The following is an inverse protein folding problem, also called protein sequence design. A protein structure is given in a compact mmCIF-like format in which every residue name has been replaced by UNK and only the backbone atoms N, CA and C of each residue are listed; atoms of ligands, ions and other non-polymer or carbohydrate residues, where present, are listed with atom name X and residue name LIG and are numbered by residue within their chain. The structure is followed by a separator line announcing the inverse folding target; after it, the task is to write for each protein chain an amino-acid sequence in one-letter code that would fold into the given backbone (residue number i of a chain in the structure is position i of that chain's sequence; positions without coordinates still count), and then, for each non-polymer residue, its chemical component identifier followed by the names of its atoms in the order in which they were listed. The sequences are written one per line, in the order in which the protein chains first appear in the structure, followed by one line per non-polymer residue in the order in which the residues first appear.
data_IF_877813114485
#
_entry.id   IF_877813114485
#
_cell.length_a   1.000
_cell.length_b   1.000
_cell.length_c   1.000
_cell.angle_alpha   90.00
_cell.angle_beta   90.00
_cell.angle_gamma   90.00
#
_symmetry.space_group_name_H-M   'P 1'
#
loop_
_entity.id
_entity.type
_entity.pdbx_description
1 polymer ?
#
# COMPACT_ATOMS: atom_id res chain seq x y z
N UNK A 1 -37.49 -46.49 9.52
CA UNK A 1 -38.00 -44.99 8.12
C UNK A 1 -38.47 -44.81 9.94
N UNK A 2 -38.95 -43.02 9.35
CA UNK A 2 -39.26 -42.35 10.42
C UNK A 2 -40.95 -42.51 10.80
N UNK A 3 -41.43 -42.74 10.05
CA UNK A 3 -42.94 -43.04 10.68
C UNK A 3 -43.52 -43.61 10.31
N UNK A 4 -44.75 -44.08 10.21
CA UNK A 4 -46.06 -45.29 10.06
C UNK A 4 -45.82 -44.96 8.48
N UNK A 5 -46.83 -45.54 7.65
CA UNK A 5 -47.02 -45.47 6.32
C UNK A 5 -47.77 -44.39 6.09
N UNK A 6 -48.80 -44.14 6.96
CA UNK A 6 -49.96 -43.23 6.52
C UNK A 6 -49.15 -41.89 6.96
N UNK A 7 -48.69 -41.67 8.31
CA UNK A 7 -48.08 -40.11 8.47
C UNK A 7 -46.96 -40.00 7.51
N UNK A 8 -46.25 -41.14 6.47
CA UNK A 8 -45.03 -40.50 5.73
C UNK A 8 -45.41 -39.01 5.11
N UNK A 9 -46.96 -39.23 4.33
CA UNK A 9 -47.53 -37.99 3.91
C UNK A 9 -47.19 -36.48 4.52
N UNK A 10 -47.59 -36.91 5.79
CA UNK A 10 -47.55 -34.99 6.78
C UNK A 10 -45.98 -35.43 7.58
N UNK A 11 -44.89 -36.21 6.97
CA UNK A 11 -43.98 -36.37 7.75
C UNK A 11 -43.44 -34.78 8.48
N UNK A 12 -43.10 -33.28 7.13
CA UNK A 12 -42.79 -32.15 7.77
C UNK A 12 -43.27 -31.87 8.64
N UNK A 13 -44.81 -32.24 9.20
CA UNK A 13 -45.33 -31.33 10.17
C UNK A 13 -44.98 -32.21 11.47
N UNK A 14 -44.97 -33.48 11.46
CA UNK A 14 -45.05 -34.38 12.66
C UNK A 14 -43.79 -33.69 13.92
N UNK A 15 -44.10 -33.36 15.00
CA UNK A 15 -43.43 -33.36 16.12
C UNK A 15 -42.25 -34.60 16.36
N UNK A 16 -41.24 -34.59 16.88
CA UNK A 16 -40.44 -35.70 17.07
C UNK A 16 -40.86 -36.52 18.20
N UNK A 17 -41.93 -36.16 18.96
CA UNK A 17 -42.69 -37.27 19.81
C UNK A 17 -43.27 -38.36 19.54
N UNK A 18 -43.87 -37.65 17.87
CA UNK A 18 -44.86 -38.21 17.26
C UNK A 18 -43.83 -39.56 15.62
N UNK A 19 -42.64 -39.36 15.81
CA UNK A 19 -41.32 -40.25 15.18
C UNK A 19 -41.51 -41.34 15.98
N UNK A 20 -40.75 -42.24 14.88
CA UNK A 20 -39.99 -42.99 15.38
C UNK A 20 -38.55 -43.04 16.59
N UNK A 21 -38.75 -43.42 17.85
CA UNK A 21 -37.35 -43.10 18.38
C UNK A 21 -35.94 -43.69 18.05
N UNK A 22 -36.36 -44.60 17.36
CA UNK A 22 -34.90 -44.78 16.71
C UNK A 22 -34.17 -44.04 15.43
N UNK A 23 -35.41 -43.06 14.95
CA UNK A 23 -35.05 -42.42 13.83
C UNK A 23 -34.16 -41.23 14.07
N UNK A 24 -35.02 -41.03 15.30
CA UNK A 24 -35.03 -39.49 15.66
C UNK A 24 -33.32 -39.33 16.19
N UNK A 25 -32.84 -40.85 16.60
CA UNK A 25 -31.51 -40.84 17.91
C UNK A 25 -30.53 -40.57 16.67
N UNK A 26 -31.14 -41.65 15.40
CA UNK A 26 -30.02 -41.96 14.14
C UNK A 26 -29.68 -40.11 13.42
N UNK A 27 -31.26 -39.54 13.26
CA UNK A 27 -30.93 -38.13 12.77
C UNK A 27 -30.32 -37.21 13.49
N UNK A 28 -30.28 -37.34 14.89
CA UNK A 28 -29.08 -36.85 15.91
C UNK A 28 -27.97 -37.18 16.06
N UNK A 29 -27.96 -38.40 15.59
CA UNK A 29 -26.34 -38.61 15.40
C UNK A 29 -26.00 -38.25 13.92
N UNK A 30 -26.69 -38.47 13.10
CA UNK A 30 -26.21 -37.79 11.85
C UNK A 30 -26.02 -36.17 11.47
N UNK A 31 -26.69 -35.40 12.32
CA UNK A 31 -26.24 -33.98 12.74
C UNK A 31 -25.35 -33.56 12.99
N UNK A 32 -24.95 -34.51 14.44
CA UNK A 32 -24.08 -34.32 15.07
C UNK A 32 -22.60 -34.42 14.52
N UNK A 33 -22.82 -35.73 13.83
CA UNK A 33 -21.55 -36.01 12.80
C UNK A 33 -21.18 -34.80 11.89
N UNK A 34 -21.68 -34.74 11.28
CA UNK A 34 -22.00 -33.11 10.17
C UNK A 34 -21.15 -32.18 10.63
N UNK A 35 -21.76 -31.53 12.01
CA UNK A 35 -21.70 -30.72 12.31
C UNK A 35 -19.93 -31.03 13.46
N UNK A 36 -19.66 -31.97 13.48
CA UNK A 36 -17.89 -32.49 14.22
C UNK A 36 -17.34 -32.59 13.07
N UNK A 37 -17.61 -32.79 11.97
CA UNK A 37 -17.01 -33.69 10.65
C UNK A 37 -16.95 -33.06 9.63
N UNK A 38 -18.05 -32.15 9.25
CA UNK A 38 -18.06 -31.08 7.65
C UNK A 38 -16.73 -30.23 7.97
N UNK A 39 -16.22 -30.15 6.86
CA UNK A 39 -14.75 -29.60 6.78
C UNK A 39 -15.21 -28.24 5.83
N UNK A 40 -14.76 -26.91 5.95
CA UNK A 40 -14.68 -25.87 5.22
C UNK A 40 -14.12 -26.38 3.68
N UNK A 41 -15.17 -25.82 2.70
CA UNK A 41 -14.70 -25.80 1.23
C UNK A 41 -13.64 -25.52 1.03
N UNK A 42 -12.57 -25.94 0.24
CA UNK A 42 -11.32 -25.65 -0.17
C UNK A 42 -11.49 -25.91 -1.89
N UNK A 43 -10.50 -24.96 -2.45
CA UNK A 43 -10.13 -24.78 -3.24
C UNK A 43 -8.87 -25.58 -3.45
N UNK A 44 -8.26 -25.99 -4.54
CA UNK A 44 -6.15 -26.02 -4.76
C UNK A 44 -5.41 -24.76 -4.21
N UNK A 45 -4.46 -25.31 -3.55
CA UNK A 45 -3.82 -24.26 -2.80
C UNK A 45 -3.93 -24.34 -1.32
N UNK A 46 -5.24 -24.85 -0.90
CA UNK A 46 -5.81 -24.75 0.79
C UNK A 46 -6.82 -23.26 0.41
N UNK A 47 -7.37 -22.66 -0.17
CA UNK A 47 -7.94 -21.84 -0.27
C UNK A 47 -9.37 -22.11 -0.09
N UNK A 48 -9.36 -21.19 1.65
CA UNK A 48 -10.84 -21.05 1.45
C UNK A 48 -12.07 -20.47 0.62
N UNK A 49 -12.83 -20.90 1.02
CA UNK A 49 -14.12 -21.10 0.13
C UNK A 49 -15.06 -19.96 0.90
N UNK A 50 -15.00 -18.94 0.56
CA UNK A 50 -15.92 -17.57 0.74
C UNK A 50 -17.16 -17.52 0.29
N UNK A 51 -18.50 -17.09 0.84
CA UNK A 51 -19.38 -16.71 0.32
C UNK A 51 -19.41 -15.99 -1.29
N UNK A 52 -18.62 -15.42 -1.84
CA UNK A 52 -18.22 -14.39 -2.29
C UNK A 52 -17.37 -15.21 -3.67
N UNK A 53 -16.92 -15.90 -3.41
CA UNK A 53 -16.04 -17.41 -4.13
C UNK A 53 -16.79 -18.01 -4.61
N UNK A 54 -17.91 -18.83 -3.65
CA UNK A 54 -18.82 -19.97 -3.81
C UNK A 54 -19.62 -18.70 -5.12
N UNK A 55 -20.05 -17.47 -4.86
CA UNK A 55 -20.88 -16.79 -6.04
C UNK A 55 -20.50 -16.62 -7.37
N UNK A 56 -19.45 -16.72 -7.55
CA UNK A 56 -18.20 -16.72 -8.40
C UNK A 56 -18.33 -17.83 -9.20
N UNK A 57 -17.89 -18.91 -8.76
CA UNK A 57 -17.70 -20.41 -8.82
C UNK A 57 -19.18 -20.87 -9.22
N UNK A 58 -19.96 -20.98 -8.74
CA UNK A 58 -21.65 -21.27 -9.49
C UNK A 58 -21.96 -20.35 -10.12
N UNK A 59 -21.81 -19.29 -10.52
CA UNK A 59 -21.98 -18.50 -11.94
C UNK A 59 -21.58 -19.35 -12.76
N UNK A 60 -19.75 -19.09 -12.87
CA UNK A 60 -18.79 -19.95 -13.87
C UNK A 60 -19.29 -21.09 -14.33
N UNK A 61 -19.65 -22.27 -13.30
CA UNK A 61 -20.28 -23.34 -14.01
C UNK A 61 -21.57 -23.48 -14.38
N UNK A 62 -22.33 -22.84 -13.88
CA UNK A 62 -24.01 -22.80 -14.51
C UNK A 62 -23.59 -22.00 -15.71
N UNK A 63 -22.98 -20.67 -15.81
CA UNK A 63 -22.80 -20.71 -17.31
C UNK A 63 -22.13 -21.78 -18.20
N UNK A 64 -21.25 -21.90 -18.29
CA UNK A 64 -20.46 -23.18 -18.86
C UNK A 64 -21.19 -24.42 -18.98
N UNK A 65 -21.92 -24.52 -18.19
CA UNK A 65 -23.52 -25.66 -18.15
C UNK A 65 -24.60 -25.51 -19.45
N UNK A 66 -24.76 -24.03 -19.42
CA UNK A 66 -26.02 -23.50 -20.38
C UNK A 66 -25.05 -22.99 -22.05
N UNK A 67 -23.85 -23.37 -21.88
CA UNK A 67 -23.31 -23.03 -23.10
C UNK A 67 -22.87 -24.33 -23.68
N UNK A 68 -22.89 -25.91 -23.22
CA UNK A 68 -22.60 -26.66 -23.55
C UNK A 68 -21.32 -26.88 -23.77
N UNK A 69 -20.47 -26.13 -22.29
CA UNK A 69 -19.46 -26.87 -22.25
C UNK A 69 -18.95 -27.17 -21.47
N UNK A 70 -17.55 -28.08 -21.17
CA UNK A 70 -17.23 -28.69 -19.58
C UNK A 70 -17.12 -27.37 -18.33
N UNK A 71 -17.90 -27.54 -17.32
CA UNK A 71 -16.78 -27.24 -15.90
C UNK A 71 -16.05 -27.04 -15.90
N UNK A 72 -15.13 -26.14 -16.11
CA UNK A 72 -13.23 -26.81 -15.19
C UNK A 72 -12.79 -26.01 -14.28
N UNK A 73 -12.49 -26.65 -13.18
CA UNK A 73 -12.18 -26.31 -12.12
C UNK A 73 -11.25 -25.24 -11.88
N UNK A 74 -10.30 -25.46 -12.95
CA UNK A 74 -8.98 -24.73 -13.28
C UNK A 74 -9.26 -23.29 -13.36
N UNK A 75 -10.16 -23.40 -14.50
CA UNK A 75 -10.73 -22.07 -15.10
C UNK A 75 -11.47 -21.23 -14.48
N UNK A 76 -12.23 -22.26 -13.46
CA UNK A 76 -13.05 -21.44 -12.79
C UNK A 76 -12.41 -20.68 -11.43
N UNK A 77 -10.71 -21.02 -10.89
CA UNK A 77 -10.37 -20.63 -9.86
C UNK A 77 -9.49 -19.64 -10.33
N UNK A 78 -9.14 -19.69 -12.14
CA UNK A 78 -8.33 -18.54 -12.64
C UNK A 78 -9.19 -17.66 -12.35
N UNK A 79 -10.62 -17.48 -13.14
CA UNK A 79 -11.23 -16.26 -12.69
C UNK A 79 -11.65 -15.82 -11.80
N UNK A 80 -11.73 -16.41 -10.88
CA UNK A 80 -11.60 -15.96 -9.43
C UNK A 80 -10.38 -15.29 -8.68
N UNK A 81 -9.16 -15.84 -9.33
CA UNK A 81 -7.94 -15.06 -8.91
C UNK A 81 -8.29 -14.10 -9.45
N UNK A 82 -8.07 -13.70 -10.95
CA UNK A 82 -8.33 -12.24 -11.29
C UNK A 82 -9.51 -11.30 -10.49
N UNK A 83 -10.86 -11.79 -9.96
CA UNK A 83 -11.78 -11.43 -9.82
C UNK A 83 -11.19 -10.68 -8.32
N UNK A 84 -10.34 -11.84 -7.34
CA UNK A 84 -10.35 -11.14 -5.73
C UNK A 84 -8.92 -10.17 -5.96
N UNK A 85 -7.90 -10.70 -7.11
CA UNK A 85 -6.31 -9.87 -7.02
C UNK A 85 -7.36 -8.56 -7.73
N UNK A 86 -8.21 -8.11 -8.56
CA UNK A 86 -8.64 -6.98 -9.32
C UNK A 86 -8.84 -6.19 -7.58
N UNK A 87 -10.19 -6.77 -7.30
CA UNK A 87 -10.67 -6.25 -5.47
C UNK A 87 -9.84 -5.94 -4.91
N UNK A 88 -8.63 -6.77 -4.42
CA UNK A 88 -7.44 -6.53 -3.56
C UNK A 88 -7.00 -5.60 -3.58
N UNK A 89 -6.55 -5.07 -5.11
CA UNK A 89 -5.90 -3.75 -5.25
C UNK A 89 -6.72 -2.73 -4.98
N UNK A 90 -8.04 -2.77 -5.45
CA UNK A 90 -8.74 -1.72 -4.97
C UNK A 90 -9.26 -1.19 -3.82
N UNK A 91 -9.01 -2.19 -2.67
CA UNK A 91 -9.21 -2.32 -1.62
C UNK A 91 -7.78 -1.81 -1.11
N UNK A 92 -7.44 -2.27 -0.68
CA UNK A 92 -5.40 -1.68 -0.22
C UNK A 92 -5.12 -0.52 -0.86
N UNK A 93 -5.49 0.00 -2.19
CA UNK A 93 -5.66 1.61 -2.39
C UNK A 93 -6.44 2.47 -2.00
N UNK A 94 -7.54 1.71 -1.81
CA UNK A 94 -8.67 2.84 -0.78
C UNK A 94 -7.94 2.84 0.59
N UNK A 95 -7.56 1.99 1.21
CA UNK A 95 -6.83 2.01 2.58
C UNK A 95 -5.68 2.76 2.69
N UNK A 96 -4.75 2.37 2.02
CA UNK A 96 -3.56 3.57 1.47
C UNK A 96 -4.33 5.22 1.56
N UNK A 97 -5.19 5.42 0.69
CA UNK A 97 -5.83 6.40 0.65
C UNK A 97 -6.21 7.20 2.01
N UNK A 98 -7.15 6.29 2.31
CA UNK A 98 -7.98 6.62 3.37
C UNK A 98 -7.09 7.16 4.94
N UNK A 99 -5.67 6.07 5.17
CA UNK A 99 -4.85 6.26 6.25
C UNK A 99 -4.13 7.50 5.51
N UNK A 100 -3.65 8.11 4.64
CA UNK A 100 -3.03 9.31 3.83
C UNK A 100 -3.56 10.24 4.29
N UNK A 101 -5.32 10.08 3.90
CA UNK A 101 -5.91 11.54 3.96
C UNK A 101 -6.12 11.91 5.76
N UNK A 102 -6.30 10.62 6.32
CA UNK A 102 -6.39 11.08 7.99
C UNK A 102 -4.94 12.44 8.15
N UNK A 103 -3.75 12.27 7.58
CA UNK A 103 -2.46 12.55 7.88
C UNK A 103 -2.43 14.05 6.96
N UNK A 104 -3.37 14.51 6.21
CA UNK A 104 -3.41 15.71 5.46
C UNK A 104 -3.68 16.41 6.02
N UNK A 105 -3.83 16.71 7.44
CA UNK A 105 -4.18 17.65 8.43
C UNK A 105 -2.62 17.91 9.03
N UNK A 106 -2.09 17.15 9.50
CA UNK A 106 -0.17 17.91 9.77
C UNK A 106 0.19 18.51 8.50
N UNK A 107 -0.15 18.62 7.57
CA UNK A 107 0.89 19.20 6.64
C UNK A 107 1.07 20.59 7.11
N UNK A 108 2.05 21.30 6.23
CA UNK A 108 3.21 20.81 6.03
C UNK A 108 3.80 19.96 7.06
N UNK A 109 4.23 18.78 6.55
CA UNK A 109 5.17 18.11 7.89
C UNK A 109 6.68 18.88 7.96
N UNK A 110 7.04 19.03 8.77
CA UNK A 110 8.55 19.53 9.41
C UNK A 110 9.62 19.30 8.54
N UNK A 111 9.79 18.06 8.10
CA UNK A 111 11.16 17.61 7.54
C UNK A 111 10.96 16.54 6.36
N UNK A 112 10.98 16.35 5.47
CA UNK A 112 10.89 14.93 4.47
C UNK A 112 10.85 13.42 5.14
N UNK A 113 11.52 13.26 5.97
CA UNK A 113 11.59 12.18 6.52
C UNK A 113 10.05 11.56 7.25
N UNK A 114 9.74 12.81 8.12
CA UNK A 114 8.42 12.70 8.63
C UNK A 114 7.41 12.09 7.62
N UNK A 115 7.33 12.94 6.46
CA UNK A 115 6.65 12.51 5.39
C UNK A 115 6.66 11.27 4.80
N UNK A 116 7.70 10.51 5.19
CA UNK A 116 7.62 9.72 4.34
C UNK A 116 7.83 8.24 5.45
N UNK A 117 8.14 8.66 6.48
CA UNK A 117 7.35 7.90 7.71
C UNK A 117 6.03 7.70 7.99
N UNK A 118 5.38 8.48 7.63
CA UNK A 118 3.47 8.74 7.30
C UNK A 118 3.51 7.45 5.84
N UNK A 119 4.16 7.92 5.07
CA UNK A 119 3.76 7.05 3.51
C UNK A 119 4.12 5.71 4.12
N UNK A 120 4.82 5.32 4.39
CA UNK A 120 5.57 3.65 5.12
C UNK A 120 4.78 3.25 5.88
N UNK A 121 4.01 3.83 6.84
CA UNK A 121 3.33 2.96 7.20
C UNK A 121 2.07 3.13 6.72
N UNK A 122 1.52 3.80 6.21
CA UNK A 122 -0.13 3.47 5.52
C UNK A 122 0.29 2.65 3.99
N UNK A 123 1.48 2.46 3.42
CA UNK A 123 1.86 1.66 2.48
C UNK A 123 1.83 0.02 2.70
N UNK A 124 2.52 -0.03 3.91
CA UNK A 124 2.70 -1.01 4.55
C UNK A 124 1.11 -1.71 5.71
N UNK A 125 0.10 -0.89 5.68
CA UNK A 125 -1.24 -1.08 5.96
C UNK A 125 -2.32 -2.00 4.60
N UNK A 126 -1.67 -0.95 3.70
CA UNK A 126 -2.55 -1.20 2.31
C UNK A 126 -1.65 -2.86 2.13
N UNK A 127 -0.32 -2.59 2.02
CA UNK A 127 0.24 -4.31 1.39
C UNK A 127 -0.55 -5.46 1.99
N UNK A 128 -0.90 -5.14 3.53
CA UNK A 128 -1.17 -6.28 3.83
C UNK A 128 -2.52 -6.40 3.78
N UNK A 129 -3.32 -5.35 3.45
CA UNK A 129 -4.89 -5.56 2.72
C UNK A 129 -4.64 -6.42 1.46
N UNK A 130 -4.14 -6.09 0.96
CA UNK A 130 -3.57 -6.79 -0.63
C UNK A 130 -3.32 -8.57 -0.45
N UNK A 131 -2.35 -8.42 0.48
CA UNK A 131 -1.76 -9.98 0.98
C UNK A 131 -2.90 -10.59 1.88
N UNK A 132 -3.60 -9.99 2.16
CA UNK A 132 -5.05 -10.72 3.13
C UNK A 132 -6.13 -11.60 2.01
N UNK A 133 -6.44 -10.73 0.53
CA UNK A 133 -7.30 -10.68 -0.16
C UNK A 133 -7.14 -11.29 -1.56
N UNK A 134 -5.36 -11.12 -1.84
CA UNK A 134 -4.89 -11.43 -3.22
C UNK A 134 -4.74 -13.17 -3.46
N UNK A 135 -4.90 -13.88 -4.77
CA UNK A 135 -4.89 -15.48 -4.71
C UNK A 135 -4.53 -15.63 -6.18
N UNK A 136 -3.30 -16.26 -5.69
CA UNK A 136 -2.47 -16.35 -7.17
C UNK A 136 -1.74 -15.92 -8.20
N UNK A 137 -1.23 -14.58 -7.36
CA UNK A 137 -0.81 -13.40 -8.17
C UNK A 137 0.27 -13.82 -8.97
N UNK A 138 -0.07 -14.59 -10.42
CA UNK A 138 0.63 -14.83 -11.11
C UNK A 138 1.67 -14.27 -11.79
N UNK A 139 3.26 -14.65 -11.72
CA UNK A 139 4.08 -13.16 -12.25
C UNK A 139 4.03 -11.73 -10.93
N UNK A 140 3.09 -11.51 -10.43
CA UNK A 140 3.16 -10.15 -9.37
C UNK A 140 2.62 -9.22 -10.17
N UNK A 141 1.39 -9.65 -11.11
CA UNK A 141 1.01 -8.51 -11.94
C UNK A 141 0.24 -7.83 -11.18
N UNK A 142 -0.45 -8.14 -10.39
CA UNK A 142 -1.72 -7.11 -9.61
C UNK A 142 -0.87 -6.43 -8.69
N UNK A 143 0.30 -7.31 -7.97
CA UNK A 143 1.33 -6.89 -6.81
C UNK A 143 1.88 -5.81 -7.72
N UNK A 144 2.22 -5.72 -8.74
CA UNK A 144 3.11 -4.29 -9.20
C UNK A 144 2.30 -3.24 -9.57
N UNK A 145 0.72 -3.72 -10.26
CA UNK A 145 -0.34 -2.43 -10.47
C UNK A 145 -0.47 -2.18 -9.10
N UNK A 146 -0.45 -2.75 -7.99
CA UNK A 146 -0.75 -2.05 -6.95
C UNK A 146 0.32 -1.09 -6.48
N UNK A 147 1.78 -1.19 -6.51
CA UNK A 147 2.93 -0.44 -6.45
C UNK A 147 3.15 1.07 -7.02
N UNK A 148 2.59 0.43 -8.69
CA UNK A 148 2.36 1.65 -9.44
C UNK A 148 1.58 2.91 -8.78
N UNK A 149 0.46 2.27 -8.59
CA UNK A 149 -0.92 3.05 -8.03
C UNK A 149 -0.36 3.87 -6.59
N UNK A 150 0.11 3.71 -5.70
CA UNK A 150 0.56 3.63 -4.70
C UNK A 150 1.93 5.03 -5.04
N UNK A 151 2.93 4.25 -5.31
CA UNK A 151 3.73 5.50 -5.98
C UNK A 151 2.96 6.65 -6.39
N UNK A 152 2.26 6.28 -7.84
CA UNK A 152 1.25 7.69 -7.88
C UNK A 152 1.11 8.70 -7.01
N UNK A 153 -0.26 7.89 -5.91
CA UNK A 153 -0.48 8.65 -5.16
C UNK A 153 0.64 9.56 -3.75
N UNK A 154 1.48 8.75 -3.69
CA UNK A 154 2.62 9.02 -2.64
C UNK A 154 3.28 10.47 -3.38
N UNK A 155 3.60 10.49 -5.20
CA UNK A 155 3.36 12.01 -5.44
C UNK A 155 2.68 12.93 -5.33
N UNK A 156 1.57 12.88 -5.37
CA UNK A 156 0.09 13.69 -5.23
C UNK A 156 0.27 14.05 -3.61
N UNK A 157 0.32 13.37 -2.82
CA UNK A 157 0.52 13.91 -1.40
C UNK A 157 2.04 14.77 -0.76
N UNK A 158 2.89 14.21 -2.14
CA UNK A 158 4.24 15.02 -1.53
C UNK A 158 4.18 16.65 -2.31
N UNK A 159 2.85 16.49 -3.66
CA UNK A 159 2.69 17.64 -3.91
C UNK A 159 1.82 18.49 -3.04
N UNK A 160 1.04 17.85 -2.59
CA UNK A 160 0.26 18.70 -1.39
C UNK A 160 1.05 18.85 -0.40
N UNK A 161 1.91 18.38 0.55
CA UNK A 161 2.50 18.59 1.27
C UNK A 161 3.24 20.19 0.98
N UNK A 162 4.27 20.01 -0.17
CA UNK A 162 4.79 21.07 -1.05
C UNK A 162 4.54 22.25 -0.73
N UNK A 163 3.23 22.25 -1.17
CA UNK A 163 2.30 23.14 -1.76
C UNK A 163 2.14 23.89 -0.19
N UNK A 164 1.24 23.30 0.27
CA UNK A 164 1.02 23.72 1.71
C UNK A 164 2.40 24.21 2.42
N UNK A 165 3.46 23.89 2.43
CA UNK A 165 4.72 24.50 2.97
C UNK A 165 4.82 25.97 2.12
N UNK A 166 4.93 25.79 0.79
CA UNK A 166 5.30 26.58 0.28
C UNK A 166 4.12 28.38 0.24
N UNK A 167 2.83 27.87 1.02
CA UNK A 167 1.67 28.60 1.13
C UNK A 167 2.14 29.28 1.88
N UNK A 168 2.16 28.81 3.30
CA UNK A 168 2.75 29.01 4.61
C UNK A 168 4.07 30.00 4.48
N UNK A 169 5.07 29.46 4.44
CA UNK A 169 5.83 29.89 4.19
C UNK A 169 5.72 31.56 3.20
N UNK A 170 5.46 31.92 2.13
CA UNK A 170 4.95 32.87 1.85
C UNK A 170 4.06 33.38 2.83
N UNK A 171 2.93 33.23 2.84
CA UNK A 171 2.31 33.80 3.69
C UNK A 171 2.71 34.46 4.89
N UNK A 172 3.52 33.67 5.54
CA UNK A 172 4.33 34.21 7.21
C UNK A 172 5.25 35.50 6.25
N UNK A 173 6.57 34.98 5.23
CA UNK A 173 7.00 36.23 4.45
C UNK A 173 6.08 37.35 4.09
N UNK A 174 5.41 37.16 3.55
CA UNK A 174 4.36 38.58 3.25
C UNK A 174 4.22 39.20 4.80
N UNK A 175 3.82 38.84 5.78
CA UNK A 175 3.56 38.87 7.39
C UNK A 175 4.33 39.98 7.71
N UNK A 176 5.62 39.17 7.81
CA UNK A 176 6.98 39.90 8.06
C UNK A 176 7.33 41.09 7.13
N UNK A 177 7.12 41.20 6.53
CA UNK A 177 8.56 42.12 5.09
C UNK A 177 7.26 43.12 4.99
N UNK A 178 5.99 43.30 5.61
CA UNK A 178 4.85 44.17 5.45
C UNK A 178 5.65 45.59 5.38
N UNK A 179 5.99 45.60 6.52
CA UNK A 179 6.74 47.35 7.19
C UNK A 179 8.47 47.31 6.17
N UNK A 180 8.45 46.86 5.57
CA UNK A 180 10.15 47.00 4.94
C UNK A 180 9.97 47.03 3.23
N UNK A 181 8.54 46.19 3.05
CA UNK A 181 7.67 46.95 1.59
C UNK A 181 6.61 47.94 1.80
N UNK A 182 6.57 48.73 2.70
CA UNK A 182 5.85 49.94 2.83
C UNK A 182 6.87 50.79 2.82
N UNK A 183 8.07 51.01 3.47
CA UNK A 183 9.30 51.54 3.39
C UNK A 183 10.11 51.76 1.89
N UNK A 184 9.88 50.63 1.27
CA UNK A 184 10.15 50.55 -0.49
C UNK A 184 9.35 51.43 -1.33
N UNK A 185 8.28 51.18 -0.82
CA UNK A 185 7.10 52.16 -1.75
C UNK A 185 7.51 53.52 -1.80
N UNK A 186 7.48 53.82 -0.21
CA UNK A 186 7.59 55.43 -0.23
C UNK A 186 9.16 55.57 -0.25
N UNK A 187 10.08 55.44 -0.63
CA UNK A 187 11.59 55.37 -1.07
C UNK A 187 12.45 55.83 0.51
N UNK A 188 11.75 55.36 1.15
CA UNK A 188 12.64 55.59 2.53
C UNK A 188 13.75 54.87 2.65
N UNK A 189 14.68 54.07 1.88
CA UNK A 189 15.64 53.87 1.77
C UNK A 189 16.38 54.86 1.03
N UNK A 190 16.25 55.88 -0.04
CA UNK A 190 17.05 56.60 -1.02
C UNK A 190 17.81 57.43 -0.45
N UNK A 191 17.95 57.84 0.90
CA UNK A 191 18.62 58.82 1.71
C UNK A 191 19.85 58.41 2.27
N UNK A 192 20.53 59.03 2.62
CA UNK A 192 21.41 58.76 2.74
C UNK A 192 21.62 57.92 3.95
N UNK A 193 22.51 56.90 3.62
CA UNK A 193 22.82 56.10 5.15
C UNK A 193 21.57 54.59 4.73
N UNK A 194 20.64 54.89 3.56
CA UNK A 194 19.62 53.67 3.52
C UNK A 194 19.79 52.67 3.20
N UNK A 195 20.55 52.17 2.85
CA UNK A 195 21.38 50.72 2.12
C UNK A 195 21.89 49.84 3.70
N UNK A 196 22.00 50.51 4.93
CA UNK A 196 22.50 50.09 6.15
C UNK A 196 21.36 49.71 6.87
N UNK A 197 20.48 50.94 6.90
CA UNK A 197 18.82 50.52 7.47
C UNK A 197 18.16 49.60 6.65
N UNK A 198 17.85 49.36 5.47
CA UNK A 198 17.62 48.31 4.41
C UNK A 198 18.20 47.04 4.82
N UNK A 199 19.08 46.65 4.99
CA UNK A 199 20.10 45.47 5.49
C UNK A 199 19.43 45.21 6.57
N UNK A 200 19.57 45.81 7.66
CA UNK A 200 18.99 46.07 9.23
C UNK A 200 17.48 45.28 9.35
N UNK A 201 16.88 46.09 8.56
CA UNK A 201 15.28 45.55 8.75
C UNK A 201 14.96 44.18 7.75
N UNK A 202 15.57 43.90 6.45
CA UNK A 202 15.79 42.84 6.03
C UNK A 202 16.22 41.53 7.12
N UNK A 203 17.44 41.68 7.39
CA UNK A 203 17.91 40.57 8.64
C UNK A 203 17.12 40.32 9.84
N UNK A 204 16.42 41.40 9.95
CA UNK A 204 15.12 40.90 11.22
C UNK A 204 14.00 40.31 10.63
N UNK A 205 13.84 40.85 9.13
CA UNK A 205 12.52 39.19 8.28
C UNK A 205 13.12 38.15 8.53
N UNK A 206 14.27 37.70 8.27
CA UNK A 206 15.12 36.26 7.63
C UNK A 206 15.04 35.77 8.94
N UNK A 207 15.55 36.64 10.49
CA UNK A 207 15.92 35.82 11.49
C UNK A 207 14.40 35.76 12.18
N UNK A 208 13.38 36.57 12.19
CA UNK A 208 12.21 36.19 12.57
C UNK A 208 11.41 34.70 11.52
N UNK A 209 11.34 34.59 10.27
CA UNK A 209 11.14 33.62 9.35
C UNK A 209 12.06 32.58 9.90
N UNK A 210 13.55 32.85 10.10
CA UNK A 210 14.08 31.18 10.35
C UNK A 210 13.62 30.13 12.25
N UNK A 211 13.56 31.19 12.95
CA UNK A 211 12.82 30.75 14.17
C UNK A 211 11.44 30.24 14.15
N UNK A 212 10.93 30.64 13.25
CA UNK A 212 8.93 30.34 13.18
C UNK A 212 8.85 28.89 12.72
N UNK A 213 8.28 28.11 13.78
CA UNK A 213 8.31 26.55 13.51
C UNK A 213 6.59 26.15 12.43
N UNK A 214 6.59 25.09 11.77
CA UNK A 214 5.90 24.81 11.25
C UNK A 214 5.69 24.67 9.63
N UNK A 215 6.71 25.64 9.08
CA UNK A 215 7.33 25.83 7.73
C UNK A 215 7.24 24.77 6.34
N UNK A 216 7.53 23.86 7.20
CA UNK A 216 7.83 22.94 6.22
C UNK A 216 9.08 22.46 5.45
N UNK A 217 8.92 21.25 4.75
CA UNK A 217 10.21 20.91 3.59
C UNK A 217 10.57 22.21 2.89
N UNK A 218 9.61 23.20 2.36
CA UNK A 218 9.90 24.13 1.55
C UNK A 218 10.67 24.99 1.99
N UNK A 219 10.72 25.03 3.65
CA UNK A 219 11.10 26.58 3.92
C UNK A 219 12.42 27.10 3.20
N UNK A 220 13.55 26.64 3.06
CA UNK A 220 14.63 27.50 2.59
C UNK A 220 14.41 27.86 0.85
N UNK A 221 13.83 27.08 0.09
CA UNK A 221 13.63 27.91 -1.16
C UNK A 221 12.57 29.05 -1.62
N UNK A 222 11.53 28.80 -0.34
CA UNK A 222 10.69 30.30 -0.23
C UNK A 222 11.53 31.20 0.23
N UNK A 223 12.66 30.83 1.14
CA UNK A 223 13.13 32.24 1.25
C UNK A 223 14.22 32.44 0.74
N UNK A 224 14.77 32.10 -0.94
CA UNK A 224 15.96 32.16 -1.05
C UNK A 224 15.12 33.20 -2.54
N UNK A 225 13.65 32.75 -2.85
CA UNK A 225 12.93 32.94 -3.75
C UNK A 225 12.48 34.70 -3.48
N UNK A 226 12.33 34.99 -2.32
CA UNK A 226 11.77 36.42 -1.37
C UNK A 226 13.50 37.00 -1.55
N UNK A 227 14.51 36.53 -1.51
CA UNK A 227 15.52 37.15 -1.05
C UNK A 227 16.08 37.72 -2.81
N UNK A 228 15.67 36.79 -3.78
CA UNK A 228 15.85 36.90 -5.36
C UNK A 228 14.78 38.06 -5.82
N UNK A 229 13.75 37.90 -5.55
CA UNK A 229 12.90 38.46 -5.71
C UNK A 229 13.03 40.50 -5.11
N UNK A 230 14.32 40.68 -4.33
CA UNK A 230 14.37 41.48 -3.64
C UNK A 230 15.85 42.31 -4.15
N UNK A 231 16.86 41.49 -5.12
CA UNK A 231 18.14 41.38 -5.61
C UNK A 231 17.84 42.99 -6.09
N UNK A 232 17.05 42.91 -7.37
CA UNK A 232 17.35 44.81 -8.12
C UNK A 232 16.91 45.89 -7.03
N UNK A 233 15.61 45.81 -6.19
CA UNK A 233 15.82 46.36 -5.49
C UNK A 233 16.74 47.02 -3.88
N UNK A 234 17.57 46.15 -3.82
CA UNK A 234 18.34 46.30 -2.73
C UNK A 234 20.01 47.05 -4.03
N UNK A 235 20.00 46.66 -5.18
CA UNK A 235 20.95 47.16 -6.33
C UNK A 235 20.55 48.44 -6.14
N UNK A 236 19.53 49.15 -6.12
CA UNK A 236 18.83 50.42 -6.85
C UNK A 236 19.04 51.11 -5.66
N UNK A 237 19.25 50.68 -4.07
CA UNK A 237 19.05 51.00 -3.27
C UNK A 237 20.48 52.01 -2.93
N UNK A 238 21.29 50.29 -3.17
CA UNK A 238 23.36 50.86 -2.89
C UNK A 238 23.65 51.49 -3.92
N UNK A 239 23.10 52.08 -5.71
CA UNK A 239 23.17 53.11 -6.25
C UNK A 239 22.82 54.31 -5.83
N UNK A 240 21.68 54.33 -4.76
CA UNK A 240 20.93 55.27 -4.32
C UNK A 240 21.95 56.46 -3.35
N UNK A 241 22.21 55.63 -2.54
CA UNK A 241 23.19 55.69 -1.39
C UNK A 241 24.34 56.41 -1.14
N UNK A 242 24.57 58.00 -1.09
CA UNK A 242 25.49 58.57 -1.32
C UNK A 242 26.39 58.62 -0.30
N UNK A 243 26.11 58.58 0.96
CA UNK A 243 27.18 57.84 1.83
C UNK A 243 27.99 56.51 1.26
N UNK A 244 27.62 55.83 0.45
CA UNK A 244 29.08 54.82 0.31
C UNK A 244 29.63 54.87 -1.05
N UNK A 245 31.11 54.95 -0.61
CA UNK A 245 32.11 54.79 -1.88
C UNK A 245 32.13 53.90 -2.73
N UNK A 246 32.38 54.06 -3.76
CA UNK A 246 32.54 53.14 -5.73
C UNK A 246 32.65 52.17 -4.46
N UNK A 247 33.87 51.60 -4.27
CA UNK A 247 34.64 50.32 -3.81
C UNK A 247 33.69 49.68 -2.62
N UNK A 248 32.92 50.64 -1.78
CA UNK A 248 31.88 50.17 -0.72
C UNK A 248 30.56 49.60 -1.34
N UNK A 249 29.92 50.06 -2.49
CA UNK A 249 28.88 49.62 -3.54
C UNK A 249 29.60 48.16 -3.94
N UNK A 250 30.79 47.94 -4.00
CA UNK A 250 31.04 46.90 -4.86
C UNK A 250 31.48 45.61 -4.03
N UNK A 251 31.84 46.21 -3.15
CA UNK A 251 32.06 45.49 -1.79
C UNK A 251 30.81 44.77 -1.40
N UNK A 252 29.43 45.46 -1.46
CA UNK A 252 28.06 45.14 -1.23
C UNK A 252 27.41 44.03 -1.98
N UNK A 253 27.32 44.67 -3.28
CA UNK A 253 26.94 43.44 -4.36
C UNK A 253 27.76 41.99 -4.61
N UNK A 254 29.42 42.11 -4.42
CA UNK A 254 30.13 40.96 -3.94
C UNK A 254 29.45 40.45 -2.47
N UNK A 255 29.48 40.98 -1.64
CA UNK A 255 28.76 40.08 -0.52
C UNK A 255 27.16 39.58 -1.05
N UNK A 256 26.40 39.88 -1.73
CA UNK A 256 24.77 39.56 -1.59
C UNK A 256 24.93 38.47 -2.45
N UNK A 257 25.91 38.62 -3.99
CA UNK A 257 26.13 37.52 -4.42
C UNK A 257 26.71 36.32 -3.88
N UNK A 258 27.35 36.18 -2.79
CA UNK A 258 27.99 35.55 -1.91
C UNK A 258 27.42 34.83 -1.52
N UNK A 259 26.65 35.34 -1.03
CA UNK A 259 25.38 34.94 0.72
C UNK A 259 24.33 34.33 -0.66
N UNK A 260 24.51 35.24 -1.75
CA UNK A 260 22.58 34.01 -2.68
C UNK A 260 23.32 32.56 -3.19
N UNK A 261 24.71 32.57 -3.18
CA UNK A 261 25.90 31.53 -3.77
C UNK A 261 25.56 30.03 -2.83
N UNK A 262 25.58 30.97 -1.47
CA UNK A 262 25.54 30.04 -0.37
C UNK A 262 24.29 29.65 -0.10
N UNK A 263 23.58 29.67 -0.23
CA UNK A 263 22.16 29.41 0.05
C UNK A 263 21.94 29.19 -1.08
N UNK A 264 21.89 29.00 -2.24
CA UNK A 264 21.96 27.98 -3.15
C UNK A 264 21.85 26.53 -3.02
N UNK A 265 23.88 26.99 -2.71
CA UNK A 265 24.25 25.56 -2.36
C UNK A 265 23.68 24.89 -1.21
N UNK A 266 23.05 25.38 0.16
CA UNK A 266 22.14 25.02 0.53
C UNK A 266 21.14 24.11 0.19
N UNK A 267 20.31 24.61 -0.22
CA UNK A 267 18.82 24.11 -1.16
C UNK A 267 19.77 22.79 -1.70
N UNK A 268 20.59 23.02 -2.63
CA UNK A 268 20.95 21.82 -3.38
C UNK A 268 21.50 20.85 -2.53
N UNK A 269 22.21 21.07 -1.35
CA UNK A 269 22.49 20.05 -0.34
C UNK A 269 21.29 19.06 -0.10
N UNK A 270 20.25 19.89 0.47
CA UNK A 270 18.63 19.72 1.03
C UNK A 270 18.11 19.03 -0.16
N UNK A 271 18.10 19.51 -0.85
CA UNK A 271 17.90 18.54 -2.05
C UNK A 271 18.11 16.91 -2.16
N UNK A 272 19.27 17.34 -2.45
CA UNK A 272 20.08 15.74 -2.64
C UNK A 272 19.92 14.81 -0.88
N UNK A 273 19.79 15.60 -0.03
CA UNK A 273 19.25 14.75 1.05
C UNK A 273 18.28 14.36 0.81
N UNK A 274 16.84 14.89 0.61
CA UNK A 274 15.73 14.48 0.40
C UNK A 274 15.82 13.56 -0.66
N UNK A 275 16.32 13.83 -2.22
CA UNK A 275 16.42 12.77 -3.05
C UNK A 275 17.11 11.57 -2.28
N UNK A 276 18.16 11.50 -1.54
CA UNK A 276 18.88 10.06 -0.82
C UNK A 276 17.49 9.52 0.30
N UNK A 277 17.19 10.39 0.89
CA UNK A 277 15.84 9.60 1.98
C UNK A 277 14.90 8.89 1.09
N UNK A 278 14.48 9.66 -0.22
CA UNK A 278 13.10 8.68 -1.05
C UNK A 278 13.85 7.97 -1.48
N UNK A 279 15.19 7.54 -1.99
CA UNK A 279 15.38 6.26 -2.48
C UNK A 279 15.88 5.29 -1.16
N UNK A 280 15.98 5.58 -0.32
CA UNK A 280 16.50 4.89 0.68
C UNK A 280 14.70 4.13 1.36
N UNK A 281 14.06 4.73 1.54
CA UNK A 281 13.01 4.39 1.74
C UNK A 281 11.92 3.90 0.67
N UNK A 282 11.92 3.76 -0.48
CA UNK A 282 11.84 3.15 -1.31
C UNK A 282 12.65 1.83 -1.17
N UNK A 283 13.84 1.78 -1.16
CA UNK A 283 15.13 0.51 -1.14
C UNK A 283 14.26 -0.64 0.48
N UNK A 284 13.65 0.01 1.41
CA UNK A 284 13.34 -0.43 2.54
C UNK A 284 11.60 -0.95 2.63
N UNK A 285 10.63 0.17 1.34
CA UNK A 285 9.22 -0.45 1.71
C UNK A 285 9.24 -1.90 -0.09
N UNK A 286 10.67 -1.72 -0.42
CA UNK A 286 10.69 -3.03 -1.61
C UNK A 286 11.29 -4.11 -0.63
N UNK A 287 11.96 -4.03 0.15
CA UNK A 287 12.14 -4.91 1.25
C UNK A 287 11.26 -5.92 2.18
N UNK A 288 10.56 -4.82 2.60
CA UNK A 288 9.59 -5.19 3.40
C UNK A 288 8.28 -5.84 2.44
N UNK A 289 8.08 -5.65 1.56
CA UNK A 289 7.10 -5.86 0.32
C UNK A 289 7.42 -7.67 -0.25
N UNK A 290 8.44 -7.75 0.00
CA UNK A 290 9.04 -9.17 -0.33
C UNK A 290 9.26 -10.03 0.57
N UNK A 291 9.74 -9.55 1.86
CA UNK A 291 9.28 -10.54 3.41
C UNK A 291 7.67 -10.77 3.37
N UNK A 292 6.66 -9.53 3.20
CA UNK A 292 5.45 -10.46 3.10
C UNK A 292 5.30 -10.95 1.96
N UNK A 293 5.58 -10.82 1.27
CA UNK A 293 5.25 -11.96 0.24
C UNK A 293 6.13 -13.52 0.04
N UNK A 294 7.02 -13.28 0.90
CA UNK A 294 7.60 -14.65 1.09
C UNK A 294 7.12 -15.08 2.04
N UNK A 295 6.46 -14.57 3.45
CA UNK A 295 5.53 -15.22 4.15
C UNK A 295 4.43 -15.80 3.95
N UNK A 296 3.77 -15.06 2.64
CA UNK A 296 2.31 -15.73 2.33
C UNK A 296 2.40 -16.38 1.37
N UNK A 297 3.31 -16.74 0.86
CA UNK A 297 3.98 -17.94 -0.04
C UNK A 297 4.42 -19.26 0.67
N UNK A 298 5.14 -18.82 1.68
CA UNK A 298 5.06 -20.07 2.74
C UNK A 298 4.29 -20.40 3.37
N UNK A 299 3.05 -19.67 3.91
CA UNK A 299 1.67 -20.29 4.58
C UNK A 299 1.09 -21.13 3.48
N UNK A 300 1.26 -19.94 2.23
CA UNK A 300 0.03 -21.18 1.20
C UNK A 300 0.54 -22.14 0.88
N UNK A 301 2.23 -22.22 0.96
CA UNK A 301 3.20 -23.59 0.57
C UNK A 301 2.41 -24.75 1.95
N UNK A 302 2.43 -24.29 2.80
CA UNK A 302 2.33 -25.21 4.26
C UNK A 302 0.88 -25.96 3.83
N UNK A 303 -0.21 -24.77 3.29
CA UNK A 303 -1.68 -25.09 3.20
C UNK A 303 -1.64 -26.07 2.25
N UNK A 304 -0.66 -26.27 0.98
CA UNK A 304 -0.69 -27.45 0.34
C UNK A 304 -0.83 -28.90 0.55
N UNK A 305 0.78 -28.45 1.38
CA UNK A 305 1.06 -29.46 1.61
C UNK A 305 0.15 -30.56 2.42
N UNK A 306 -0.62 -29.91 3.41
CA UNK A 306 -1.19 -30.73 4.43
C UNK A 306 -2.71 -30.93 3.54
N UNK A 307 -3.01 -30.05 2.58
CA UNK A 307 -3.95 -30.73 1.92
C UNK A 307 -3.93 -32.04 0.65
N UNK A 308 -2.59 -31.95 0.36
CA UNK A 308 -1.70 -32.96 -0.65
C UNK A 308 -1.70 -34.35 0.58
N UNK A 309 -1.06 -34.62 1.80
CA UNK A 309 -0.86 -34.95 2.78
C UNK A 309 -2.57 -35.82 2.70
N UNK A 310 -3.56 -34.84 3.14
CA UNK A 310 -4.50 -35.64 3.79
C UNK A 310 -5.28 -36.45 1.70
N UNK A 311 -4.99 -36.31 0.86
CA UNK A 311 -5.16 -36.89 -0.53
C UNK A 311 -4.06 -38.28 -0.94
N UNK A 312 -3.05 -37.98 -0.23
CA UNK A 312 -2.40 -39.68 0.02
C UNK A 312 -3.15 -40.27 1.12
N UNK A 313 -3.28 -40.01 1.94
CA UNK A 313 -3.65 -40.43 3.52
C UNK A 313 -4.87 -41.52 2.65
N UNK A 314 -5.78 -40.72 1.88
CA UNK A 314 -7.02 -41.43 1.47
C UNK A 314 -7.00 -42.32 0.46
N UNK A 315 -5.90 -41.83 -0.66
CA UNK A 315 -5.84 -42.60 -1.87
C UNK A 315 -4.74 -44.00 -1.14
N UNK A 316 -4.21 -44.29 0.00
CA UNK A 316 -3.60 -45.19 0.61
C UNK A 316 -4.70 -45.94 1.29
N UNK A 317 -5.52 -45.41 1.60
CA UNK A 317 -6.48 -46.46 2.48
C UNK A 317 -7.52 -46.74 1.36
N UNK A 318 -7.97 -46.30 0.02
CA UNK A 318 -8.53 -46.85 -1.14
C UNK A 318 -7.62 -48.14 -1.81
N UNK A 319 -6.24 -48.01 -1.62
CA UNK A 319 -5.59 -49.12 -2.15
C UNK A 319 -5.54 -50.06 -1.14
N UNK A 320 -5.23 -50.32 -0.14
CA UNK A 320 -5.51 -50.95 1.58
C UNK A 320 -6.82 -51.95 0.64
N UNK A 321 -8.24 -51.04 0.65
CA UNK A 321 -9.29 -51.84 0.18
C UNK A 321 -8.93 -52.37 -1.17
N UNK A 322 -8.36 -51.75 -2.06
CA UNK A 322 -8.29 -52.43 -3.72
C UNK A 322 -7.17 -53.74 -3.75
N UNK A 323 -6.46 -53.84 -2.65
CA UNK A 323 -5.42 -54.38 -2.77
C UNK A 323 -6.48 -56.14 -1.90
N UNK A 324 -7.24 -55.91 -0.85
CA UNK A 324 -8.13 -57.01 -0.47
C UNK A 324 -8.85 -57.58 -1.11
N UNK A 325 -9.52 -56.40 -2.28
CA UNK A 325 -10.05 -57.06 -3.53
C UNK A 325 -9.74 -57.80 -4.40
N UNK A 326 -8.23 -57.49 -4.72
CA UNK A 326 -7.78 -58.43 -5.65
C UNK A 326 -7.31 -57.10 -6.71
N UNK A 327 -7.57 -55.88 -7.31
CA UNK A 327 -7.91 -55.27 -8.16
C UNK A 327 -6.23 -54.54 -8.49
N UNK A 328 -5.50 -55.40 -9.00
CA UNK A 328 -4.01 -54.82 -9.13
C UNK A 328 -3.65 -54.05 -10.25
N UNK A 329 -4.59 -53.99 -11.22
CA UNK A 329 -4.36 -52.86 -11.94
C UNK A 329 -4.80 -51.16 -11.33
N UNK A 330 -5.96 -51.33 -10.58
CA UNK A 330 -6.41 -49.92 -9.74
C UNK A 330 -5.04 -49.55 -8.58
N UNK A 331 -4.34 -50.62 -8.12
CA UNK A 331 -3.25 -50.16 -7.30
C UNK A 331 -2.33 -49.43 -7.87
N UNK A 332 -1.72 -50.10 -8.72
CA UNK A 332 -1.20 -49.62 -9.79
C UNK A 332 -1.15 -48.18 -10.30
N UNK A 333 -2.31 -47.64 -10.86
CA UNK A 333 -2.62 -46.51 -10.87
C UNK A 333 -2.47 -44.81 -9.82
N UNK A 334 -3.11 -45.66 -8.36
CA UNK A 334 -2.76 -45.04 -7.25
C UNK A 334 -1.57 -45.05 -6.70
N UNK A 335 -0.79 -46.25 -7.04
CA UNK A 335 0.84 -45.71 -6.84
C UNK A 335 1.67 -44.78 -7.55
N UNK A 336 1.09 -44.19 -9.09
CA UNK A 336 1.26 -43.63 -9.61
C UNK A 336 0.96 -42.26 -9.50
N UNK A 337 -0.15 -42.65 -9.15
CA UNK A 337 -0.98 -40.65 -8.10
C UNK A 337 -0.20 -40.56 -7.05
N UNK A 338 0.01 -41.23 -6.04
CA UNK A 338 0.60 -40.86 -4.60
C UNK A 338 2.28 -40.66 -4.92
N UNK A 339 2.85 -41.19 -5.99
CA UNK A 339 4.06 -40.79 -6.04
C UNK A 339 4.20 -39.21 -7.14
N UNK A 340 2.96 -38.57 -7.77
CA UNK A 340 3.09 -37.73 -8.36
C UNK A 340 2.67 -36.73 -7.30
N UNK A 341 1.97 -36.64 -6.22
CA UNK A 341 1.41 -36.13 -4.57
C UNK A 341 2.87 -35.78 -4.11
N UNK A 342 3.43 -36.49 -4.21
CA UNK A 342 4.98 -36.78 -3.09
C UNK A 342 5.81 -36.43 -3.75
N UNK A 343 5.87 -36.33 -5.58
CA UNK A 343 6.87 -35.46 -5.89
C UNK A 343 6.39 -33.90 -5.85
N UNK A 344 5.53 -33.25 -6.11
CA UNK A 344 4.81 -32.40 -5.62
C UNK A 344 5.02 -31.66 -4.63
N UNK A 345 5.04 -32.41 -3.56
CA UNK A 345 5.45 -32.09 -2.07
C UNK A 345 7.08 -31.46 -2.09
N UNK A 346 7.78 -32.63 -2.73
CA UNK A 346 9.17 -32.17 -2.65
C UNK A 346 9.84 -31.26 -3.57
N UNK A 347 8.99 -30.90 -4.59
CA UNK A 347 9.35 -29.76 -5.24
C UNK A 347 9.44 -28.52 -4.99
N UNK A 348 11.03 -28.26 -5.05
CA UNK A 348 10.86 -26.41 -4.70
C UNK A 348 10.28 -25.65 -5.30
N UNK A 349 9.16 -24.18 -5.50
CA UNK A 349 9.07 -23.39 -6.04
C UNK A 349 10.21 -22.83 -7.02
N UNK A 350 10.07 -22.95 -8.40
CA UNK A 350 10.97 -22.53 -9.30
C UNK A 350 10.92 -21.20 -8.64
N UNK A 351 12.45 -20.84 -8.81
CA UNK A 351 13.15 -19.19 -8.23
C UNK A 351 12.63 -18.35 -8.30
N UNK A 352 11.65 -18.02 -7.82
CA UNK A 352 10.95 -16.08 -8.15
C UNK A 352 12.28 -15.21 -8.38
N UNK A 353 13.14 -15.57 -9.52
CA UNK A 353 14.35 -14.10 -10.08
C UNK A 353 13.47 -12.72 -9.34
N UNK A 354 13.74 -12.38 -8.16
CA UNK A 354 13.04 -10.81 -7.88
C UNK A 354 14.28 -10.27 -8.60
N UNK A 355 14.05 -9.89 -9.91
CA UNK A 355 14.94 -8.64 -10.74
C UNK A 355 14.26 -7.17 -10.21
#
# INVERSE_FOLDING_TARGET
RPASTQKLQILETLEECEMEEEFVKQAARFYNYMIANSRVKTLAGGIEVTGRMLAVLTTSYVKAIQSGTVPCMENAVLALAEIENTGAVQDALSKYECEMDQHVVKFPTETQQEFLNIHMECEKESIKVFMGRSLNDKDQKYQHKLKGLIDNKMNDYSTKNEKASRDFCRKLLQELSATIENHILEGSYSMPGGHKKYIMEKLKVIEAYNIKPGKGIKALEVMQEYISEKKDIEAAIIQADATLTEKEKQLAEERAQTESAEREKQIMEQNNRDLQQRMEDQNRSFEQHKEMLMEKMEQERKMMMQQNELVISQKLKEQEMMMNAGFQDKIRALDREIANLRSQNCSQPGICVII
#
